data_IF_579688218127
#
_entry.id   IF_579688218127
#
_cell.length_a   1.000
_cell.length_b   1.000
_cell.length_c   1.000
_cell.angle_alpha   90.00
_cell.angle_beta   90.00
_cell.angle_gamma   90.00
#
_symmetry.space_group_name_H-M   'P 1'
#
loop_
_entity.id
_entity.type
_entity.pdbx_description
1 polymer ?
#
# COMPACT_ATOMS: atom_id res chain seq x y z
N UNK A 1 -9.43 23.19 44.31
CA UNK A 1 -10.47 22.41 43.68
C UNK A 1 -9.93 20.86 44.14
N UNK A 2 -11.11 20.21 44.61
CA UNK A 2 -10.88 19.33 45.10
C UNK A 2 -10.32 17.85 44.68
N UNK A 3 -9.81 16.77 44.86
CA UNK A 3 -9.13 15.51 43.73
C UNK A 3 -10.31 15.14 43.23
N UNK A 4 -11.26 14.87 44.00
CA UNK A 4 -12.42 14.16 42.73
C UNK A 4 -12.97 15.37 41.69
N UNK A 5 -13.24 16.43 41.68
CA UNK A 5 -13.70 17.41 40.64
C UNK A 5 -12.67 17.54 40.05
N UNK A 6 -11.19 17.27 39.85
CA UNK A 6 -9.95 17.18 39.18
C UNK A 6 -9.85 15.94 37.85
N UNK A 7 -10.37 14.74 38.39
CA UNK A 7 -10.90 13.50 38.28
C UNK A 7 -12.06 13.57 37.00
N UNK A 8 -13.11 13.63 37.49
CA UNK A 8 -13.93 13.67 36.90
C UNK A 8 -13.99 14.87 35.66
N UNK A 9 -13.47 16.05 35.83
CA UNK A 9 -13.17 17.00 34.98
C UNK A 9 -12.40 16.78 33.28
N UNK A 10 -11.27 15.69 34.07
CA UNK A 10 -10.30 15.56 33.06
C UNK A 10 -10.77 14.16 32.29
N UNK A 11 -11.73 13.44 33.02
CA UNK A 11 -11.86 12.34 32.39
C UNK A 11 -13.17 12.35 31.44
N UNK A 12 -14.18 13.53 32.44
CA UNK A 12 -15.78 13.26 31.26
C UNK A 12 -15.44 14.56 30.52
N UNK A 13 -15.27 15.65 31.34
CA UNK A 13 -16.16 17.32 30.64
C UNK A 13 -14.92 17.40 29.92
N UNK A 14 -13.56 16.89 29.62
CA UNK A 14 -12.78 17.92 28.66
C UNK A 14 -12.34 17.06 27.33
N UNK A 15 -12.63 15.18 27.12
CA UNK A 15 -13.49 14.79 25.74
C UNK A 15 -14.51 15.23 25.85
N UNK A 16 -15.73 15.90 26.57
CA UNK A 16 -16.73 16.93 26.02
C UNK A 16 -16.63 17.93 25.54
N UNK A 17 -15.47 18.75 26.10
CA UNK A 17 -15.25 20.27 25.74
C UNK A 17 -14.58 20.12 24.26
N UNK A 18 -13.37 18.90 24.33
CA UNK A 18 -12.87 19.04 22.50
C UNK A 18 -13.70 17.74 21.73
N UNK A 19 -15.02 17.60 21.70
CA UNK A 19 -15.77 16.59 21.05
C UNK A 19 -16.72 18.40 20.35
N UNK A 20 -17.35 19.16 21.71
CA UNK A 20 -17.92 20.39 21.14
C UNK A 20 -17.38 21.76 20.60
N UNK A 21 -16.09 21.29 20.60
CA UNK A 21 -15.14 22.29 20.18
C UNK A 21 -15.04 22.13 18.51
N UNK A 22 -14.73 20.60 18.18
CA UNK A 22 -14.82 19.99 16.88
C UNK A 22 -15.93 20.08 16.09
N UNK A 23 -17.23 20.40 17.15
CA UNK A 23 -18.57 20.39 16.35
C UNK A 23 -19.54 21.42 16.36
N UNK A 24 -18.75 22.88 15.81
CA UNK A 24 -20.10 23.72 16.58
C UNK A 24 -21.47 23.42 16.24
N UNK A 25 -21.78 23.12 15.03
CA UNK A 25 -23.42 22.47 15.10
C UNK A 25 -24.05 21.93 15.87
N UNK A 26 -23.50 20.81 16.29
CA UNK A 26 -23.72 19.64 17.14
C UNK A 26 -24.01 20.41 18.64
N UNK A 27 -22.97 21.74 19.17
CA UNK A 27 -22.99 22.26 20.43
C UNK A 27 -23.95 23.17 20.48
N UNK A 28 -24.63 23.99 19.24
CA UNK A 28 -25.54 24.89 19.01
C UNK A 28 -27.06 23.92 19.03
N UNK A 29 -26.60 22.88 18.38
CA UNK A 29 -27.95 22.19 18.56
C UNK A 29 -28.70 22.04 20.02
N UNK A 30 -27.28 21.24 20.55
CA UNK A 30 -27.69 20.67 22.05
C UNK A 30 -28.44 22.26 22.69
N UNK A 31 -27.31 23.29 22.94
CA UNK A 31 -27.88 24.71 23.66
C UNK A 31 -28.92 24.73 23.37
N UNK A 32 -29.81 24.90 22.14
CA UNK A 32 -31.04 25.21 21.70
C UNK A 32 -31.99 24.45 22.52
N UNK A 33 -31.91 22.83 22.17
CA UNK A 33 -32.48 22.26 23.28
C UNK A 33 -32.84 21.88 24.89
N UNK A 34 -31.33 22.28 25.04
CA UNK A 34 -31.28 22.14 26.66
C UNK A 34 -31.71 23.68 27.30
N UNK A 35 -32.12 24.44 26.45
CA UNK A 35 -32.52 26.02 27.20
C UNK A 35 -33.93 26.15 26.92
N UNK A 36 -34.61 24.91 26.05
CA UNK A 36 -35.87 25.16 25.74
C UNK A 36 -36.82 23.67 27.09
N UNK A 37 -36.19 23.39 27.74
CA UNK A 37 -36.24 22.58 28.62
C UNK A 37 -36.86 23.05 30.04
N UNK A 38 -38.30 22.92 30.55
CA UNK A 38 -38.36 23.03 31.64
C UNK A 38 -37.34 22.75 33.09
N UNK A 39 -36.86 22.86 33.58
CA UNK A 39 -35.65 23.02 35.02
C UNK A 39 -35.47 21.47 35.52
N UNK A 40 -36.90 20.58 35.45
CA UNK A 40 -36.84 19.46 36.13
C UNK A 40 -36.08 18.43 34.73
N UNK A 41 -36.19 18.77 33.40
CA UNK A 41 -35.64 17.83 32.75
C UNK A 41 -34.32 18.60 32.05
N UNK A 42 -33.85 19.36 32.71
CA UNK A 42 -32.55 19.70 32.13
C UNK A 42 -31.27 18.60 32.49
N UNK A 43 -31.18 17.99 33.56
CA UNK A 43 -30.37 16.87 33.65
C UNK A 43 -30.58 15.61 32.50
N UNK A 44 -31.73 15.19 32.36
CA UNK A 44 -31.77 14.26 31.59
C UNK A 44 -31.52 14.70 30.23
N UNK A 45 -31.92 15.98 29.91
CA UNK A 45 -31.37 16.04 28.10
C UNK A 45 -29.99 16.34 28.36
N UNK A 46 -29.28 16.60 29.28
CA UNK A 46 -27.83 16.53 29.17
C UNK A 46 -27.51 15.04 29.15
N UNK A 47 -27.90 14.18 29.82
CA UNK A 47 -27.01 13.04 29.79
C UNK A 47 -27.74 12.51 28.32
N UNK A 48 -29.15 12.37 27.70
CA UNK A 48 -29.43 12.20 26.68
C UNK A 48 -28.62 12.35 25.64
N UNK A 49 -27.88 13.68 25.81
CA UNK A 49 -26.89 14.46 24.78
C UNK A 49 -25.62 14.08 24.52
N UNK A 50 -25.02 13.77 25.70
CA UNK A 50 -23.87 13.43 26.10
C UNK A 50 -23.75 12.10 25.13
N UNK A 51 -24.55 10.88 25.46
CA UNK A 51 -24.61 9.88 24.78
C UNK A 51 -24.22 10.21 23.11
N UNK A 52 -26.22 11.30 22.59
CA UNK A 52 -25.80 11.37 21.34
C UNK A 52 -24.91 12.02 20.78
N UNK A 53 -24.11 12.68 21.34
CA UNK A 53 -22.83 13.44 20.98
C UNK A 53 -21.55 12.20 20.85
N UNK A 54 -21.56 11.64 21.91
CA UNK A 54 -20.60 10.28 21.98
C UNK A 54 -20.70 9.13 20.77
N UNK A 55 -21.64 8.89 20.72
CA UNK A 55 -22.29 8.42 19.64
C UNK A 55 -22.16 8.55 18.07
N UNK A 56 -22.09 9.70 17.94
CA UNK A 56 -21.71 10.85 16.27
C UNK A 56 -20.32 10.63 16.77
N UNK A 57 -19.56 10.45 17.40
CA UNK A 57 -18.38 10.84 17.67
C UNK A 57 -17.65 9.61 17.11
N UNK A 58 -18.02 8.51 17.92
CA UNK A 58 -17.25 7.31 17.52
C UNK A 58 -17.78 6.57 16.40
N UNK A 59 -19.04 7.15 15.61
CA UNK A 59 -19.79 7.08 14.55
C UNK A 59 -18.59 7.47 13.47
N UNK A 60 -18.48 9.04 13.43
CA UNK A 60 -17.84 9.67 12.52
C UNK A 60 -16.28 9.32 13.15
N UNK A 61 -15.96 8.67 13.58
CA UNK A 61 -14.59 8.27 14.32
C UNK A 61 -14.24 6.88 12.85
N UNK A 62 -15.07 6.27 12.53
CA UNK A 62 -15.67 5.04 12.48
C UNK A 62 -15.40 5.44 10.36
N UNK A 63 -16.33 5.87 10.03
CA UNK A 63 -16.29 6.45 8.79
C UNK A 63 -15.01 7.51 8.27
N UNK A 64 -14.13 8.20 8.99
CA UNK A 64 -13.22 8.12 8.68
C UNK A 64 -12.11 7.72 8.73
N UNK A 65 -12.40 6.43 9.64
CA UNK A 65 -11.24 5.59 9.18
C UNK A 65 -11.29 4.57 8.19
N UNK A 66 -12.93 3.99 7.82
CA UNK A 66 -12.75 3.92 6.63
C UNK A 66 -12.68 4.09 5.55
N UNK A 67 -13.10 5.62 5.49
CA UNK A 67 -12.74 6.37 4.08
C UNK A 67 -11.00 6.49 3.70
N UNK A 68 -10.43 6.94 4.83
CA UNK A 68 -9.19 7.06 5.01
C UNK A 68 -8.31 5.64 4.46
N UNK A 69 -8.89 3.93 4.76
CA UNK A 69 -8.18 2.82 4.53
C UNK A 69 -9.36 2.72 3.06
N UNK A 70 -10.02 3.08 2.51
CA UNK A 70 -10.27 3.09 1.36
C UNK A 70 -9.57 3.90 0.34
N UNK A 71 -9.39 5.00 0.80
CA UNK A 71 -8.18 5.72 -0.22
C UNK A 71 -7.09 5.54 -0.03
N UNK A 72 -6.09 4.94 1.30
CA UNK A 72 -5.30 4.13 1.00
C UNK A 72 -5.33 2.82 -0.02
N UNK A 73 -5.88 2.12 0.16
CA UNK A 73 -6.82 1.06 -0.62
C UNK A 73 -6.52 1.12 -2.31
N UNK A 74 -7.16 2.52 -2.32
CA UNK A 74 -7.56 2.55 -4.00
C UNK A 74 -5.41 2.87 -4.38
N UNK A 75 -5.10 3.66 -3.69
CA UNK A 75 -3.60 3.71 -3.60
C UNK A 75 -2.86 2.39 -4.11
N UNK A 76 -2.43 1.76 -3.52
CA UNK A 76 -2.68 0.53 -3.14
C UNK A 76 -2.93 -0.42 -4.70
N UNK A 77 -4.08 -0.59 -5.40
CA UNK A 77 -4.77 -0.88 -6.69
C UNK A 77 -4.23 -0.11 -7.38
N UNK A 78 -4.42 1.23 -7.65
CA UNK A 78 -3.09 1.98 -8.29
C UNK A 78 -1.83 1.74 -8.93
N UNK A 79 -1.14 1.15 -8.00
CA UNK A 79 0.35 1.02 -8.24
C UNK A 79 0.46 -0.68 -8.59
N UNK A 80 -0.29 -1.35 -7.89
CA UNK A 80 -0.45 -2.87 -8.12
C UNK A 80 -0.34 -2.81 -10.16
N UNK A 81 -1.67 -2.27 -10.40
CA UNK A 81 -1.81 -2.13 -11.62
C UNK A 81 -0.98 -1.78 -12.94
N UNK A 82 -0.16 -0.47 -12.22
CA UNK A 82 0.77 0.17 -13.09
C UNK A 82 1.65 -0.79 -12.91
N UNK A 83 1.88 -1.33 -12.03
CA UNK A 83 3.30 -2.48 -11.63
C UNK A 83 3.13 -3.99 -12.83
N UNK A 84 1.66 -4.08 -12.94
CA UNK A 84 1.28 -5.83 -13.61
C UNK A 84 1.07 -5.14 -14.90
N UNK A 85 1.08 -3.77 -15.33
CA UNK A 85 0.38 -3.73 -16.80
C UNK A 85 2.04 -3.39 -17.31
N UNK A 86 2.89 -2.72 -16.34
CA UNK A 86 4.18 -2.45 -16.98
C UNK A 86 4.74 -4.10 -17.28
N UNK A 87 4.79 -4.84 -16.31
CA UNK A 87 5.06 -6.21 -16.60
C UNK A 87 4.79 -7.01 -18.03
N UNK A 88 3.40 -7.00 -18.14
CA UNK A 88 3.22 -7.27 -19.28
C UNK A 88 3.25 -6.89 -20.48
N UNK A 89 3.75 -5.13 -20.30
CA UNK A 89 4.35 -5.04 -22.12
C UNK A 89 5.72 -5.06 -22.30
N UNK A 90 6.02 -5.52 -21.34
CA UNK A 90 7.68 -6.05 -21.27
C UNK A 90 8.05 -7.40 -22.19
N UNK A 91 6.57 -8.40 -21.39
CA UNK A 91 6.96 -9.18 -21.99
C UNK A 91 6.49 -9.40 -23.61
N UNK A 92 5.55 -8.64 -23.53
CA UNK A 92 5.12 -8.17 -25.36
C UNK A 92 6.50 -8.15 -25.76
N UNK A 93 7.02 -6.96 -25.45
CA UNK A 93 8.55 -6.65 -25.64
C UNK A 93 9.66 -7.54 -26.28
N UNK A 94 9.62 -8.71 -25.75
CA UNK A 94 10.49 -9.66 -25.30
C UNK A 94 10.01 -10.75 -26.28
N UNK A 95 9.06 -10.97 -26.08
CA UNK A 95 8.50 -12.21 -27.86
C UNK A 95 8.64 -11.64 -28.54
N UNK A 96 8.86 -10.41 -28.98
CA UNK A 96 9.02 -10.09 -30.65
C UNK A 96 9.76 -9.71 -30.98
N UNK A 97 10.94 -9.56 -30.32
CA UNK A 97 12.54 -9.17 -30.28
C UNK A 97 13.16 -10.14 -30.32
N UNK A 98 12.61 -11.32 -30.27
CA UNK A 98 14.11 -12.58 -30.00
C UNK A 98 15.15 -12.51 -31.52
N UNK A 99 16.01 -11.53 -31.18
CA UNK A 99 17.27 -11.57 -32.33
C UNK A 99 18.02 -12.61 -32.24
N UNK A 100 18.49 -13.86 -32.64
CA UNK A 100 19.40 -14.61 -32.82
C UNK A 100 20.60 -14.67 -31.74
N UNK A 101 20.72 -13.46 -30.97
CA UNK A 101 22.25 -13.65 -30.73
C UNK A 101 22.14 -13.72 -29.04
N UNK A 102 22.84 -15.00 -28.87
CA UNK A 102 22.85 -15.49 -27.77
C UNK A 102 23.26 -14.39 -26.50
N UNK A 103 24.11 -13.24 -26.52
CA UNK A 103 23.91 -12.55 -25.25
C UNK A 103 22.67 -11.79 -25.17
N UNK A 104 21.90 -11.10 -26.51
CA UNK A 104 20.28 -10.59 -26.23
C UNK A 104 20.01 -11.48 -25.28
N UNK A 105 19.94 -12.85 -26.24
CA UNK A 105 18.69 -13.97 -25.29
C UNK A 105 18.92 -14.14 -24.05
N UNK A 106 19.96 -14.13 -23.69
CA UNK A 106 20.78 -14.44 -22.14
C UNK A 106 20.01 -13.33 -21.15
N UNK A 107 20.03 -11.83 -21.48
CA UNK A 107 19.62 -10.91 -20.87
C UNK A 107 17.87 -10.84 -20.90
N UNK A 108 17.43 -11.22 -21.95
CA UNK A 108 16.03 -11.31 -22.30
C UNK A 108 15.96 -12.24 -21.14
N UNK A 109 16.56 -13.31 -20.97
CA UNK A 109 15.83 -14.11 -20.45
C UNK A 109 15.58 -14.20 -19.09
N UNK A 110 16.61 -13.20 -18.64
CA UNK A 110 16.96 -12.82 -17.18
C UNK A 110 16.05 -12.10 -16.67
N UNK A 111 15.72 -10.64 -17.73
CA UNK A 111 15.12 -9.69 -17.54
C UNK A 111 13.18 -11.02 -17.33
N UNK A 112 13.17 -11.61 -18.24
CA UNK A 112 11.49 -12.43 -18.04
C UNK A 112 11.53 -13.07 -16.30
N UNK A 113 12.57 -13.91 -15.87
CA UNK A 113 12.41 -14.47 -14.49
C UNK A 113 12.40 -13.32 -13.75
N UNK A 114 13.16 -12.15 -13.82
CA UNK A 114 12.94 -10.76 -12.90
C UNK A 114 11.10 -10.61 -12.96
N UNK A 115 10.80 -10.22 -14.27
CA UNK A 115 9.19 -9.61 -14.50
C UNK A 115 8.31 -10.85 -13.64
N UNK A 116 8.79 -11.88 -13.99
CA UNK A 116 7.75 -13.52 -13.25
C UNK A 116 7.74 -13.22 -11.68
N UNK A 117 9.46 -13.06 -11.09
CA UNK A 117 9.29 -13.10 -9.44
C UNK A 117 9.04 -11.53 -9.16
N UNK A 118 8.95 -10.83 -9.83
CA UNK A 118 8.34 -9.46 -9.28
C UNK A 118 6.53 -9.44 -9.42
N UNK A 119 6.43 -10.15 -9.91
CA UNK A 119 4.94 -10.20 -9.97
C UNK A 119 4.15 -11.38 -9.10
N UNK A 120 5.04 -12.29 -9.25
CA UNK A 120 4.49 -13.85 -7.93
C UNK A 120 5.10 -12.50 -6.14
N UNK A 121 5.95 -11.47 -6.14
CA UNK A 121 5.86 -10.99 -5.14
C UNK A 121 4.58 -9.75 -4.89
N UNK A 122 4.14 -9.45 -5.94
CA UNK A 122 3.27 -8.35 -6.06
C UNK A 122 1.83 -8.71 -5.78
N UNK A 123 1.63 -10.12 -6.14
CA UNK A 123 0.14 -10.88 -6.09
C UNK A 123 -0.10 -10.98 -4.82
N UNK A 124 0.93 -11.31 -4.03
CA UNK A 124 0.47 -12.19 -2.19
C UNK A 124 0.27 -10.25 -1.39
N UNK A 125 0.92 -9.40 -1.93
CA UNK A 125 0.87 -8.00 -1.45
C UNK A 125 -0.15 -7.54 -1.57
N UNK A 126 -1.10 -7.48 -3.00
CA UNK A 126 -2.25 -7.49 -3.14
C UNK A 126 -3.36 -8.12 -2.71
N UNK A 127 -3.16 -9.09 -2.41
CA UNK A 127 -4.36 -10.46 -1.74
C UNK A 127 -4.62 -10.16 -0.48
N UNK A 128 -3.53 -9.70 0.29
CA UNK A 128 -3.27 -9.56 1.04
C UNK A 128 -4.06 -7.68 1.95
N UNK A 129 -3.94 -6.88 0.88
CA UNK A 129 -4.66 -5.66 1.03
C UNK A 129 -6.03 -5.71 0.51
N UNK A 130 -6.50 -6.63 -0.15
CA UNK A 130 -8.24 -7.05 -0.33
C UNK A 130 -8.37 -7.42 0.91
N UNK A 131 -7.90 -8.01 1.97
CA UNK A 131 -8.77 -8.37 3.14
C UNK A 131 -9.34 -7.48 3.72
N UNK A 132 -10.45 -7.61 4.27
CA UNK A 132 -11.60 -6.53 4.82
C UNK A 132 -10.88 -5.71 6.17
N UNK A 133 -10.14 -6.86 7.08
CA UNK A 133 -9.28 -6.52 8.27
C UNK A 133 -8.39 -5.95 7.85
N UNK A 134 -7.73 -5.47 6.67
CA UNK A 134 -6.32 -4.90 6.47
C UNK A 134 -6.74 -3.57 6.94
N UNK A 135 -5.40 -3.05 7.86
CA UNK A 135 -5.44 -1.68 8.29
C UNK A 135 -5.10 -0.25 7.44
N UNK A 136 -4.89 0.70 7.44
CA UNK A 136 -4.41 1.87 6.83
C UNK A 136 -2.80 1.48 6.98
N UNK A 137 -2.61 1.24 7.67
CA UNK A 137 -0.95 1.42 7.92
C UNK A 137 -0.70 0.05 6.96
N UNK A 138 -1.12 -1.33 7.27
CA UNK A 138 -0.92 -2.41 6.43
C UNK A 138 -1.15 -2.05 4.93
N UNK A 139 -1.82 -1.21 4.70
CA UNK A 139 -2.16 -0.32 3.45
C UNK A 139 -0.93 0.14 2.95
N UNK A 140 -0.30 1.32 3.87
CA UNK A 140 0.17 2.09 3.67
C UNK A 140 1.76 0.97 3.62
N UNK A 141 2.05 0.36 4.45
CA UNK A 141 2.98 -0.66 4.17
C UNK A 141 3.65 -1.14 2.68
N UNK A 142 1.93 -2.02 2.27
CA UNK A 142 1.91 -2.58 0.95
C UNK A 142 2.30 -1.85 -0.58
N UNK A 143 2.02 -1.20 0.03
CA UNK A 143 2.30 0.28 -1.02
C UNK A 143 3.57 0.69 -0.85
N UNK A 144 3.98 0.91 0.13
CA UNK A 144 5.63 1.01 0.06
C UNK A 144 6.46 -0.24 -0.83
N UNK A 145 5.77 -1.37 -0.27
CA UNK A 145 6.71 -2.73 -0.94
C UNK A 145 6.28 -2.66 -2.51
N UNK A 146 4.95 -2.36 -2.89
CA UNK A 146 4.71 -2.61 -4.17
C UNK A 146 5.41 -1.49 -5.11
N UNK A 147 5.74 -0.60 -4.14
CA UNK A 147 6.48 0.76 -5.28
C UNK A 147 8.54 0.58 -5.40
N UNK A 148 8.47 -0.52 -4.19
CA UNK A 148 9.53 -0.81 -4.03
C UNK A 148 10.23 -1.98 -5.05
N UNK A 149 9.21 -2.89 -5.61
CA UNK A 149 8.65 -3.72 -6.31
C UNK A 149 8.84 -3.25 -8.06
N UNK A 150 8.36 -2.60 -8.12
CA UNK A 150 7.92 -1.18 -9.35
C UNK A 150 9.81 -0.38 -9.80
N UNK A 151 9.98 0.26 -8.61
CA UNK A 151 11.09 0.66 -9.00
C UNK A 151 12.68 -0.38 -9.12
N UNK A 152 12.95 -1.69 -8.62
CA UNK A 152 13.47 -2.78 -9.01
C UNK A 152 13.25 -2.94 -10.44
N UNK A 153 12.02 -3.23 -10.66
CA UNK A 153 11.66 -3.71 -12.03
C UNK A 153 12.22 -2.90 -12.79
N UNK A 154 11.65 -1.42 -13.15
CA UNK A 154 12.10 -0.07 -14.17
C UNK A 154 13.74 -0.53 -13.94
N UNK A 155 14.45 -0.56 -12.48
CA UNK A 155 16.19 -0.27 -12.76
C UNK A 155 16.42 -1.38 -13.36
N UNK A 156 16.10 -2.25 -13.35
CA UNK A 156 16.16 -3.41 -14.41
C UNK A 156 16.21 -2.92 -15.82
N UNK A 157 15.22 -2.99 -16.26
CA UNK A 157 14.95 -2.42 -17.36
C UNK A 157 15.24 -0.85 -18.38
N UNK A 158 15.89 -0.45 -16.80
CA UNK A 158 16.99 1.12 -17.48
C UNK A 158 18.35 0.10 -17.69
N UNK A 159 18.88 -0.55 -16.80
CA UNK A 159 19.78 -1.02 -16.93
C UNK A 159 20.27 -1.60 -18.27
N UNK A 160 18.92 -2.46 -18.74
CA UNK A 160 19.31 -3.27 -19.59
C UNK A 160 19.11 -2.49 -21.41
N UNK A 161 18.32 -1.27 -21.27
CA UNK A 161 18.57 -0.24 -22.05
C UNK A 161 19.86 0.01 -22.56
N UNK A 162 20.58 0.97 -21.60
CA UNK A 162 22.40 1.16 -21.62
C UNK A 162 22.71 0.03 -22.13
N UNK A 163 22.59 -1.08 -21.63
CA UNK A 163 23.25 -2.52 -22.36
C UNK A 163 23.12 -2.62 -23.41
N UNK A 164 21.92 -2.47 -23.54
CA UNK A 164 21.87 -2.59 -25.58
C UNK A 164 22.48 -2.04 -26.42
N UNK A 165 22.22 -0.70 -26.09
CA UNK A 165 23.11 -0.20 -27.27
C UNK A 165 24.58 -0.18 -27.01
N UNK A 166 25.24 -0.14 -25.88
CA UNK A 166 26.54 -0.87 -26.06
C UNK A 166 26.81 -2.42 -26.62
N UNK A 167 25.89 -3.32 -26.34
CA UNK A 167 26.20 -4.79 -27.17
C UNK A 167 26.30 -4.44 -28.36
N UNK A 168 25.50 -3.51 -29.20
CA UNK A 168 25.41 -3.22 -30.99
C UNK A 168 26.71 -2.84 -31.27
N UNK A 169 27.78 -2.01 -30.45
CA UNK A 169 29.38 -1.87 -30.68
C UNK A 169 30.25 -3.21 -30.36
N UNK A 170 29.81 -3.94 -29.69
CA UNK A 170 31.15 -4.98 -29.16
C UNK A 170 31.08 -6.36 -30.43
N UNK A 171 32.01 -6.78 -30.11
CA UNK A 171 32.35 -8.50 -30.63
C UNK A 171 31.89 -8.85 -30.56
N UNK A 172 30.92 -10.21 -30.83
CA UNK A 172 31.07 -11.52 -29.90
C UNK A 172 30.78 -11.78 -28.53
N UNK A 173 32.15 -11.68 -28.43
CA UNK A 173 32.46 -12.45 -27.33
C UNK A 173 32.56 -11.62 -26.21
N UNK A 174 32.56 -10.01 -26.72
CA UNK A 174 32.53 -9.23 -25.93
C UNK A 174 31.13 -8.71 -25.33
N UNK A 175 29.99 -8.83 -25.95
CA UNK A 175 28.39 -8.84 -26.19
C UNK A 175 28.05 -10.14 -25.04
N UNK A 176 28.82 -11.43 -25.53
CA UNK A 176 28.57 -12.07 -24.07
C UNK A 176 28.86 -12.04 -22.92
N UNK A 177 29.88 -11.99 -22.98
CA UNK A 177 30.98 -11.14 -21.49
C UNK A 177 30.23 -9.83 -21.06
N UNK A 178 29.96 -9.22 -21.05
CA UNK A 178 28.87 -8.24 -21.10
C UNK A 178 27.48 -9.06 -20.85
N UNK A 179 26.87 -9.54 -21.05
CA UNK A 179 25.50 -9.86 -20.83
C UNK A 179 25.85 -10.94 -19.60
N UNK A 180 27.06 -11.73 -19.63
CA UNK A 180 26.77 -12.34 -18.16
C UNK A 180 26.99 -11.36 -17.21
N UNK A 181 27.97 -10.65 -17.57
CA UNK A 181 28.57 -9.71 -16.17
C UNK A 181 27.15 -8.84 -15.67
N UNK A 182 26.43 -8.60 -16.36
CA UNK A 182 25.24 -7.83 -15.86
C UNK A 182 23.97 -8.51 -15.35
N UNK A 183 23.84 -9.98 -15.86
CA UNK A 183 22.79 -10.94 -15.55
C UNK A 183 23.67 -11.21 -14.30
N UNK A 184 24.85 -11.75 -13.82
CA UNK A 184 25.24 -11.84 -12.37
C UNK A 184 25.01 -10.55 -11.45
N UNK A 185 24.95 -9.27 -12.28
CA UNK A 185 24.85 -8.68 -11.38
C UNK A 185 23.80 -7.86 -10.88
N UNK A 186 22.31 -7.92 -12.21
CA UNK A 186 21.19 -8.13 -11.24
C UNK A 186 21.10 -9.58 -10.55
N UNK A 187 21.19 -10.70 -10.71
CA UNK A 187 20.90 -11.52 -9.57
C UNK A 187 21.58 -11.54 -8.12
N UNK A 188 23.02 -10.77 -8.56
CA UNK A 188 23.17 -10.90 -7.20
C UNK A 188 23.03 -10.04 -6.29
N UNK A 189 22.12 -8.51 -6.59
CA UNK A 189 21.74 -7.46 -6.15
C UNK A 189 20.23 -8.25 -5.75
N UNK A 190 19.50 -8.67 -6.34
CA UNK A 190 18.16 -9.47 -6.15
C UNK A 190 18.01 -11.01 -6.12
N UNK A 191 18.74 -11.97 -5.58
CA UNK A 191 18.30 -13.41 -6.19
C UNK A 191 16.93 -13.64 -6.15
N UNK A 192 16.99 -14.65 -7.11
CA UNK A 192 15.38 -15.25 -7.83
C UNK A 192 15.43 -15.82 -6.73
N UNK A 193 14.11 -15.63 -5.90
CA UNK A 193 14.00 -16.84 -5.20
C UNK A 193 13.91 -17.93 -5.77
N UNK A 194 14.63 -19.22 -4.93
CA UNK A 194 14.58 -20.56 -4.84
C UNK A 194 13.36 -21.15 -5.27
N UNK A 195 13.38 -21.83 -6.08
CA UNK A 195 11.59 -22.73 -6.34
C UNK A 195 12.44 -23.62 -5.58
N UNK A 196 12.11 -23.94 -4.72
CA UNK A 196 12.18 -25.00 -3.61
C UNK A 196 12.14 -26.28 -4.38
N UNK A 197 12.50 -27.70 -3.92
CA UNK A 197 12.24 -28.68 -5.14
C UNK A 197 10.82 -29.05 -4.85
N UNK A 198 10.24 -29.29 -5.88
CA UNK A 198 8.44 -29.93 -6.23
C UNK A 198 8.70 -31.35 -6.23
N UNK A 199 8.73 -31.34 -4.85
CA UNK A 199 8.21 -32.96 -4.18
C UNK A 199 7.65 -33.90 -5.36
N UNK A 200 8.27 -34.85 -6.05
CA UNK A 200 7.74 -35.48 -7.08
C UNK A 200 7.83 -36.69 -6.46
N UNK A 201 7.25 -36.64 -5.31
CA UNK A 201 6.75 -37.96 -4.13
C UNK A 201 4.84 -37.76 -3.99
N UNK A 202 4.47 -37.87 -4.96
CA UNK A 202 2.93 -38.06 -5.04
C UNK A 202 2.68 -38.44 -6.52
N UNK A 203 2.89 -39.78 -6.79
CA UNK A 203 2.04 -40.72 -7.71
C UNK A 203 1.66 -41.92 -6.70
#
# INVERSE_FOLDING_TARGET
MSKIVRKVFMEYMYPAAVIFDKNPRATFTLLAFTASRSWEWIPFALVASFIIIYTIHVFSRKVQEEDAREAKFKEVHSIFWKLSEYIRSQRFFFQVRAENVGAFQLCLSAIQQRALVTQQQADPLFSAAKQASATSEQLAQIASDLRILDAQIRGVMRGYSRLKTRLQSYTPEQQLEAAIHWVTGINGTFPPVSVGPVDEDSL
#
